data_IF_605645026023
#
_entry.id   IF_605645026023
#
_cell.length_a   1.000
_cell.length_b   1.000
_cell.length_c   1.000
_cell.angle_alpha   90.00
_cell.angle_beta   90.00
_cell.angle_gamma   90.00
#
_symmetry.space_group_name_H-M   'P 1'
#
loop_
_entity.id
_entity.type
_entity.pdbx_description
1 polymer ?
#
# COMPACT_ATOMS: atom_id res chain seq x y z
N UNK A 1 -16.37 8.77 12.96
CA UNK A 1 -16.60 8.00 11.81
C UNK A 1 -15.29 8.33 10.92
N UNK A 2 -14.07 8.01 11.54
CA UNK A 2 -12.89 7.70 11.04
C UNK A 2 -12.61 7.53 9.75
N UNK A 3 -12.24 8.37 8.75
CA UNK A 3 -12.33 8.29 6.87
C UNK A 3 -10.91 7.88 6.34
N UNK A 4 -10.91 6.32 6.81
CA UNK A 4 -10.04 5.71 6.48
C UNK A 4 -10.05 4.84 4.72
N UNK A 5 -10.62 5.60 3.93
CA UNK A 5 -11.38 5.10 3.10
C UNK A 5 -10.13 5.69 2.06
N UNK A 6 -10.01 5.35 1.02
CA UNK A 6 -8.60 5.48 -0.41
C UNK A 6 -8.92 7.12 -0.55
N UNK A 7 -10.43 7.86 -0.82
CA UNK A 7 -10.55 8.67 -0.70
C UNK A 7 -9.63 9.80 -0.10
N UNK A 8 -10.01 9.90 0.91
CA UNK A 8 -9.33 10.68 2.22
C UNK A 8 -7.30 9.88 2.55
N UNK A 9 -7.23 8.80 2.00
CA UNK A 9 -5.73 8.76 1.99
C UNK A 9 -5.21 9.84 0.87
N UNK A 10 -6.15 9.06 -0.28
CA UNK A 10 -5.68 10.21 -1.63
C UNK A 10 -5.24 11.69 -1.34
N UNK A 11 -6.21 12.16 -0.77
CA UNK A 11 -6.43 13.47 -0.54
C UNK A 11 -5.35 14.27 0.66
N UNK A 12 -5.02 13.31 1.31
CA UNK A 12 -4.21 13.48 2.69
C UNK A 12 -3.06 13.22 1.92
N UNK A 13 -2.37 12.64 0.97
CA UNK A 13 -0.75 12.42 0.57
C UNK A 13 -1.03 13.69 -0.94
N UNK A 14 -2.07 13.87 -1.13
CA UNK A 14 -1.63 15.05 -2.29
C UNK A 14 -1.62 16.61 -1.54
N UNK A 15 -2.25 16.64 -0.49
CA UNK A 15 -2.20 17.88 0.46
C UNK A 15 -0.76 17.50 0.80
N UNK A 16 -0.14 16.74 1.56
CA UNK A 16 1.16 17.01 1.93
C UNK A 16 1.92 16.98 1.09
N UNK A 17 2.11 16.44 0.04
CA UNK A 17 3.13 16.84 -0.83
C UNK A 17 3.14 18.54 -1.72
N UNK A 18 1.85 19.08 -1.72
CA UNK A 18 1.41 19.96 -2.18
C UNK A 18 2.05 21.29 -0.96
N UNK A 19 2.19 21.01 0.10
CA UNK A 19 2.63 21.56 1.54
C UNK A 19 4.23 21.60 1.51
N UNK A 20 4.37 20.46 0.96
CA UNK A 20 6.00 20.75 1.09
C UNK A 20 6.51 21.23 -0.21
N UNK A 21 5.80 21.45 -1.18
CA UNK A 21 6.21 21.72 -2.57
C UNK A 21 6.58 21.03 -3.45
N UNK A 22 6.03 19.68 -3.74
CA UNK A 22 6.83 18.48 -4.10
C UNK A 22 5.60 18.18 -5.12
N UNK A 23 6.27 17.72 -6.17
CA UNK A 23 4.82 17.63 -7.36
C UNK A 23 4.77 16.28 -7.38
N UNK A 24 3.83 15.71 -7.39
CA UNK A 24 2.92 14.50 -7.58
C UNK A 24 3.50 13.96 -9.11
N UNK A 25 3.86 14.38 -9.99
CA UNK A 25 4.53 14.26 -11.38
C UNK A 25 5.92 13.66 -10.64
N UNK A 26 6.59 14.62 -9.88
CA UNK A 26 7.88 13.69 -9.51
C UNK A 26 7.94 12.65 -8.62
N UNK A 27 6.51 12.33 -7.98
CA UNK A 27 6.66 10.92 -7.60
C UNK A 27 5.96 9.87 -8.06
N UNK A 28 6.92 9.12 -9.06
CA UNK A 28 6.81 8.32 -10.28
C UNK A 28 7.12 7.26 -9.44
N UNK A 29 7.63 6.58 -8.09
CA UNK A 29 7.13 5.27 -7.90
C UNK A 29 6.80 4.87 -6.44
N UNK A 30 5.51 5.26 -5.94
CA UNK A 30 5.09 5.18 -5.23
C UNK A 30 4.44 3.53 -4.23
N UNK A 31 5.62 4.07 -3.24
CA UNK A 31 5.36 2.46 -2.50
C UNK A 31 4.16 2.18 -1.25
N UNK A 32 3.00 1.23 -1.33
CA UNK A 32 2.52 1.03 -0.15
C UNK A 32 2.31 -0.53 0.35
N UNK A 33 1.33 -0.88 1.50
CA UNK A 33 1.11 -2.13 1.77
C UNK A 33 -0.01 -3.00 0.03
N UNK A 34 0.01 -3.85 0.79
CA UNK A 34 -0.85 -4.52 -0.75
C UNK A 34 -2.23 -5.10 -0.17
N UNK A 35 -2.71 -4.24 0.97
CA UNK A 35 -4.24 -4.44 1.35
C UNK A 35 -4.73 -3.82 0.08
N UNK A 36 -6.17 -3.99 0.20
CA UNK A 36 -7.29 -3.89 -0.83
C UNK A 36 -7.60 -1.92 -1.15
N UNK A 37 -7.98 -0.72 0.40
CA UNK A 37 -7.43 0.22 0.07
C UNK A 37 -6.82 0.83 -0.49
N UNK A 38 -5.37 0.49 -0.61
CA UNK A 38 -4.46 0.76 -1.27
C UNK A 38 -3.75 -0.01 -2.37
N UNK A 39 -4.27 -0.69 -2.68
CA UNK A 39 -4.00 -2.01 -4.30
C UNK A 39 -4.24 -2.24 -4.66
N UNK A 40 -6.23 -1.71 -4.65
CA UNK A 40 -7.33 -2.08 -5.35
C UNK A 40 -7.41 -1.56 -6.61
N UNK A 41 -7.73 -2.16 -7.52
CA UNK A 41 -7.63 -1.53 -8.81
C UNK A 41 -9.08 -0.13 -9.25
N UNK A 42 -9.71 -0.49 -8.51
CA UNK A 42 -11.21 0.63 -8.51
C UNK A 42 -10.90 1.43 -7.86
N UNK A 43 -11.06 1.17 -6.25
CA UNK A 43 -11.23 2.11 -5.16
C UNK A 43 -10.28 2.10 -4.09
N UNK A 44 -9.41 1.63 -4.57
CA UNK A 44 -8.33 2.05 -3.92
C UNK A 44 -7.03 3.52 -3.74
N UNK A 45 -6.19 3.43 -3.25
CA UNK A 45 -5.08 4.44 -3.00
C UNK A 45 -4.95 4.54 -4.57
N UNK A 46 -4.18 3.56 -5.10
CA UNK A 46 -3.36 3.73 -6.33
C UNK A 46 -4.27 4.08 -7.29
N UNK A 47 -5.48 4.12 -7.44
CA UNK A 47 -6.63 3.82 -8.70
C UNK A 47 -6.36 5.74 -8.78
N UNK A 48 -7.16 6.09 -7.11
CA UNK A 48 -7.29 7.91 -7.10
C UNK A 48 -5.87 8.56 -7.50
N UNK A 49 -4.60 8.02 -7.23
CA UNK A 49 -3.37 8.54 -7.47
C UNK A 49 -3.35 8.61 -8.75
N UNK A 50 -3.52 7.99 -9.90
CA UNK A 50 -3.47 7.82 -11.52
C UNK A 50 -4.56 8.88 -11.69
N UNK A 51 -5.33 9.44 -11.35
CA UNK A 51 -6.43 10.04 -11.64
C UNK A 51 -5.68 11.54 -11.57
N UNK A 52 -5.02 11.51 -10.25
CA UNK A 52 -4.32 12.70 -10.23
C UNK A 52 -3.05 13.13 -11.28
N UNK A 53 -2.09 11.83 -11.23
CA UNK A 53 -1.47 11.60 -12.74
C UNK A 53 -1.06 10.54 -12.99
N UNK A 54 -0.82 10.43 -14.37
CA UNK A 54 -1.06 9.15 -14.76
C UNK A 54 0.51 8.30 -14.86
N UNK A 55 1.29 8.97 -14.45
CA UNK A 55 2.44 9.01 -14.40
C UNK A 55 2.79 7.91 -13.27
N UNK A 56 2.12 8.28 -12.23
CA UNK A 56 2.37 7.41 -11.22
C UNK A 56 1.83 5.82 -11.32
N UNK A 57 3.16 5.42 -10.51
CA UNK A 57 3.70 3.56 -10.80
C UNK A 57 3.04 3.13 -9.13
N UNK A 58 2.16 2.29 -8.92
CA UNK A 58 2.28 1.76 -8.00
C UNK A 58 3.80 0.29 -7.73
N UNK A 59 3.95 1.23 -6.86
CA UNK A 59 5.37 -0.35 -6.06
C UNK A 59 4.87 -0.77 -4.93
N UNK A 60 4.81 -2.05 -5.29
CA UNK A 60 4.17 -3.21 -3.60
C UNK A 60 5.28 -2.97 -2.84
N UNK A 61 5.20 -2.73 -1.75
CA UNK A 61 5.96 -2.16 -0.58
C UNK A 61 6.78 -3.88 -0.37
N UNK A 62 7.95 -3.83 -0.51
CA UNK A 62 8.57 -5.26 -0.28
C UNK A 62 8.84 -5.75 0.94
N UNK A 63 8.99 -4.65 2.32
CA UNK A 63 8.56 -5.30 3.71
C UNK A 63 7.24 -5.97 3.43
N UNK A 64 6.51 -5.45 3.07
CA UNK A 64 5.23 -6.22 3.11
C UNK A 64 5.00 -7.07 2.81
N UNK A 65 5.49 -7.71 1.42
CA UNK A 65 5.78 -8.42 0.67
C UNK A 65 6.42 -9.64 0.78
N UNK A 66 7.57 -9.65 1.75
CA UNK A 66 8.52 -10.02 2.20
C UNK A 66 7.72 -10.97 3.29
N UNK A 67 7.55 -10.25 4.49
CA UNK A 67 6.81 -10.85 5.75
C UNK A 67 5.23 -11.57 5.47
N UNK A 68 4.61 -11.35 4.57
CA UNK A 68 3.40 -12.71 3.83
C UNK A 68 4.09 -13.74 3.22
N UNK A 69 5.48 -13.44 2.67
CA UNK A 69 6.30 -14.50 2.10
C UNK A 69 6.34 -15.25 3.09
N UNK A 70 7.01 -15.62 4.11
CA UNK A 70 7.55 -15.70 5.24
C UNK A 70 6.47 -16.37 6.14
N UNK A 71 5.40 -15.57 6.73
CA UNK A 71 4.11 -16.48 6.66
C UNK A 71 3.79 -17.16 6.39
N UNK A 72 3.20 -17.36 5.18
CA UNK A 72 2.79 -18.33 4.45
C UNK A 72 3.89 -19.14 3.89
N UNK A 73 4.96 -19.70 4.21
CA UNK A 73 5.87 -20.54 3.96
C UNK A 73 5.80 -20.84 5.35
N UNK A 74 6.42 -20.10 6.33
CA UNK A 74 6.02 -21.06 7.87
C UNK A 74 4.48 -21.53 8.21
N UNK A 75 3.02 -21.02 7.54
CA UNK A 75 2.18 -21.45 7.69
C UNK A 75 2.14 -23.07 6.94
N UNK A 76 2.92 -23.36 6.25
CA UNK A 76 3.44 -24.64 5.61
C UNK A 76 3.81 -25.54 6.41
N UNK A 77 4.40 -25.52 7.30
CA UNK A 77 5.46 -25.92 8.38
C UNK A 77 4.29 -25.95 9.73
N UNK A 78 4.02 -27.16 9.41
CA UNK A 78 2.97 -27.36 11.39
C UNK A 78 4.30 -27.22 12.25
N UNK A 79 5.64 -27.58 12.58
CA UNK A 79 6.91 -27.28 13.49
C UNK A 79 7.16 -25.91 13.88
N UNK A 80 6.72 -25.33 12.30
CA UNK A 80 7.13 -23.75 12.50
C UNK A 80 5.87 -23.12 13.24
N UNK A 81 4.49 -23.38 12.41
CA UNK A 81 3.57 -22.57 13.32
C UNK A 81 3.17 -23.06 14.43
N UNK A 82 3.37 -24.28 15.07
CA UNK A 82 3.65 -24.48 16.62
C UNK A 82 4.70 -23.45 17.44
N UNK A 83 5.27 -23.90 16.65
CA UNK A 83 6.80 -23.15 17.76
C UNK A 83 6.39 -21.24 17.59
N UNK A 84 5.96 -20.70 16.67
CA UNK A 84 5.59 -19.54 16.33
C UNK A 84 4.19 -18.97 16.43
N UNK A 85 3.47 -20.08 17.25
CA UNK A 85 2.24 -19.98 16.91
C UNK A 85 1.17 -18.94 16.42
N UNK A 86 1.64 -19.21 14.68
CA UNK A 86 0.93 -18.95 13.80
C UNK A 86 -0.45 -18.88 13.87
N UNK A 87 -1.47 -18.02 14.21
CA UNK A 87 -2.76 -18.08 14.65
C UNK A 87 -3.66 -18.23 13.14
#
# INVERSE_FOLDING_TARGET
>A
MERHGAAYLSDTVVSFLKEEGISLEDCRGQTYDNAPNMAGQYNALQAKLKEHCICVLFVPCLAHSLNHAVEETAGCLSGVTDYFQFL
#
